data_IF_568870771161
#
_entry.id   IF_568870771161
#
_cell.length_a   1.000
_cell.length_b   1.000
_cell.length_c   1.000
_cell.angle_alpha   90.00
_cell.angle_beta   90.00
_cell.angle_gamma   90.00
#
_symmetry.space_group_name_H-M   'P 1'
#
loop_
_entity.id
_entity.type
_entity.pdbx_description
1 polymer ?
#
# COMPACT_ATOMS: atom_id res chain seq x y z
N UNK A 1 8.36 -4.30 -6.82
CA UNK A 1 9.90 -5.50 -6.02
C UNK A 1 10.41 -4.92 -5.29
N UNK A 2 9.66 -5.37 -3.93
CA UNK A 2 10.29 -4.96 -2.73
C UNK A 2 11.38 -5.88 -2.38
N UNK A 3 12.62 -4.84 -2.07
CA UNK A 3 14.13 -5.72 -1.46
C UNK A 3 13.35 -6.94 -0.65
N UNK A 4 14.62 -8.20 -1.04
CA UNK A 4 13.95 -9.33 -0.23
C UNK A 4 15.38 -8.77 1.21
N UNK A 5 16.24 -7.77 1.00
CA UNK A 5 17.18 -7.73 2.38
C UNK A 5 16.98 -6.62 2.85
N UNK A 6 15.65 -5.82 2.56
CA UNK A 6 15.11 -4.73 3.17
C UNK A 6 14.45 -4.98 4.56
N UNK A 7 14.49 -4.48 6.09
CA UNK A 7 14.03 -4.86 7.04
C UNK A 7 12.24 -4.86 7.13
N UNK A 8 11.75 -6.16 7.36
CA UNK A 8 10.30 -5.27 7.40
C UNK A 8 9.50 -4.68 8.46
N UNK A 9 8.67 -3.98 8.31
CA UNK A 9 8.00 -3.19 9.61
C UNK A 9 6.70 -3.89 9.93
N UNK A 10 6.49 -3.43 11.11
CA UNK A 10 5.15 -4.06 11.99
C UNK A 10 3.93 -3.99 10.60
N UNK A 11 3.84 -3.10 10.04
CA UNK A 11 3.00 -3.14 8.84
C UNK A 11 3.06 -4.17 7.98
N UNK A 12 4.45 -4.19 7.53
CA UNK A 12 4.54 -5.60 6.32
C UNK A 12 3.81 -7.18 7.50
N UNK A 13 4.29 -7.03 8.46
CA UNK A 13 4.03 -8.67 9.31
C UNK A 13 2.76 -8.68 9.01
N UNK A 14 1.98 -7.37 9.37
CA UNK A 14 0.79 -7.67 9.59
C UNK A 14 -0.29 -7.33 8.71
N UNK A 15 0.17 -7.28 7.37
CA UNK A 15 -0.21 -7.83 6.09
C UNK A 15 -0.10 -9.13 5.77
N UNK A 16 1.00 -9.96 5.90
CA UNK A 16 1.17 -10.66 6.04
C UNK A 16 0.45 -11.68 6.90
N UNK A 17 0.40 -11.38 8.15
CA UNK A 17 -1.17 -12.43 8.74
C UNK A 17 -2.31 -12.06 8.26
N UNK A 18 -2.60 -10.97 8.03
CA UNK A 18 -4.02 -10.81 7.73
C UNK A 18 -4.47 -11.79 6.05
N UNK A 19 -3.55 -11.66 5.30
CA UNK A 19 -3.33 -13.07 4.16
C UNK A 19 -3.50 -14.34 4.84
N UNK A 20 -3.15 -14.73 5.58
CA UNK A 20 -2.41 -15.99 6.05
C UNK A 20 -4.23 -16.11 6.60
N UNK A 21 -4.48 -15.32 7.48
CA UNK A 21 -6.36 -15.31 8.00
C UNK A 21 -7.41 -15.60 7.34
N UNK A 22 -7.02 -14.96 5.81
CA UNK A 22 -7.84 -14.96 4.18
C UNK A 22 -7.41 -16.51 3.70
N UNK A 23 -6.42 -16.97 3.62
CA UNK A 23 -6.37 -18.29 3.57
C UNK A 23 -6.76 -19.40 4.10
N UNK A 24 -6.68 -19.69 5.58
CA UNK A 24 -7.44 -20.27 6.78
C UNK A 24 -8.88 -20.27 6.38
N UNK A 25 -8.82 -18.92 6.42
CA UNK A 25 -10.63 -18.64 6.12
C UNK A 25 -11.18 -19.37 5.00
N UNK A 26 -10.56 -19.28 3.72
CA UNK A 26 -10.34 -20.00 2.72
C UNK A 26 -10.26 -21.53 2.61
N UNK A 27 -9.80 -22.11 3.61
CA UNK A 27 -9.61 -23.54 3.54
C UNK A 27 -8.50 -24.05 2.95
N UNK A 28 -7.83 -23.07 2.91
CA UNK A 28 -5.92 -23.63 2.59
C UNK A 28 -4.71 -23.72 2.99
N UNK A 29 -5.12 -22.94 4.30
CA UNK A 29 -4.45 -23.34 5.63
C UNK A 29 -5.13 -23.98 6.81
N UNK A 30 -4.49 -24.84 7.99
CA UNK A 30 -5.52 -25.57 9.06
C UNK A 30 -5.32 -24.32 10.07
N UNK A 31 -5.56 -24.23 10.97
CA UNK A 31 -6.08 -23.36 11.99
C UNK A 31 -4.06 -23.11 13.04
N UNK A 32 -3.86 -24.71 12.95
CA UNK A 32 -2.24 -25.23 13.72
C UNK A 32 -1.01 -24.18 12.47
N UNK A 33 -1.48 -24.83 11.11
CA UNK A 33 -0.37 -24.10 10.50
C UNK A 33 -0.75 -22.41 10.40
N UNK A 34 -2.07 -21.88 10.44
CA UNK A 34 -1.81 -20.58 10.28
C UNK A 34 -1.33 -20.39 11.98
N UNK A 35 -1.34 -20.59 13.01
CA UNK A 35 -0.61 -20.44 14.48
C UNK A 35 0.92 -20.06 14.45
N UNK A 36 1.28 -21.67 13.74
CA UNK A 36 2.98 -21.35 12.97
C UNK A 36 3.62 -20.12 12.21
N UNK A 37 2.89 -20.59 11.16
CA UNK A 37 3.13 -19.46 10.05
C UNK A 37 3.09 -18.01 10.70
N UNK A 38 2.06 -17.57 11.39
CA UNK A 38 1.98 -16.14 12.21
C UNK A 38 3.37 -15.94 13.10
N UNK A 39 2.98 -17.16 13.96
CA UNK A 39 4.41 -16.61 14.69
C UNK A 39 5.83 -16.59 13.51
N UNK A 40 5.76 -17.31 12.44
CA UNK A 40 6.93 -16.93 11.99
C UNK A 40 7.47 -15.42 10.97
N UNK A 41 5.72 -14.82 10.81
CA UNK A 41 5.75 -13.45 10.29
C UNK A 41 6.26 -12.70 11.32
N UNK A 42 5.71 -13.03 12.75
CA UNK A 42 6.30 -12.05 13.48
C UNK A 42 7.75 -12.08 13.91
N UNK A 43 8.52 -13.39 14.25
CA UNK A 43 10.07 -13.52 14.13
C UNK A 43 10.54 -13.06 12.65
N UNK A 44 9.93 -12.97 11.80
CA UNK A 44 10.97 -12.54 10.35
C UNK A 44 11.41 -10.86 10.43
N UNK A 45 12.59 -10.83 9.91
CA UNK A 45 13.50 -9.58 9.80
C UNK A 45 13.17 -8.33 8.64
N UNK A 46 13.24 -9.10 7.76
CA UNK A 46 13.40 -9.04 6.01
C UNK A 46 12.24 -9.51 5.28
N UNK A 47 11.89 -8.31 4.53
CA UNK A 47 11.09 -8.65 3.59
C UNK A 47 10.71 -10.00 2.73
N UNK A 48 12.43 -10.80 2.44
CA UNK A 48 12.75 -11.94 2.28
C UNK A 48 11.89 -13.00 2.98
N UNK A 49 12.45 -13.15 4.38
CA UNK A 49 11.90 -13.61 5.20
C UNK A 49 9.87 -14.15 5.22
N UNK A 50 9.71 -12.81 4.91
CA UNK A 50 7.93 -12.87 5.07
C UNK A 50 7.70 -12.93 3.99
N UNK A 51 8.49 -13.54 2.57
CA UNK A 51 8.33 -13.79 1.35
C UNK A 51 7.59 -15.18 1.66
N UNK A 52 9.20 -15.86 1.97
CA UNK A 52 8.93 -17.55 2.79
C UNK A 52 7.82 -17.62 3.46
N UNK A 53 7.02 -17.24 4.54
CA UNK A 53 6.46 -17.25 5.03
C UNK A 53 4.97 -18.02 4.43
N UNK A 54 4.92 -16.94 2.89
CA UNK A 54 3.54 -17.11 2.00
C UNK A 54 4.15 -18.33 1.12
N UNK A 55 5.23 -18.85 0.49
CA UNK A 55 5.74 -18.51 -0.64
C UNK A 55 5.09 -20.32 -1.57
N UNK A 56 4.73 -21.05 -0.81
CA UNK A 56 3.37 -21.72 -0.81
C UNK A 56 2.21 -21.49 -1.59
N UNK A 57 1.53 -20.32 -1.18
CA UNK A 57 0.31 -20.08 -0.87
C UNK A 57 0.06 -19.25 -2.40
N UNK A 58 -1.02 -18.60 -2.81
CA UNK A 58 -1.36 -18.82 -4.25
C UNK A 58 -1.28 -16.95 -3.46
N UNK A 59 -0.63 -16.19 -4.57
CA UNK A 59 -0.61 -14.72 -4.29
C UNK A 59 -1.94 -14.31 -4.64
N UNK A 60 -2.55 -13.47 -3.55
CA UNK A 60 -3.68 -12.55 -3.47
C UNK A 60 -3.58 -11.09 -3.70
N UNK A 61 -4.92 -11.28 -4.65
CA UNK A 61 -4.45 -10.12 -5.32
C UNK A 61 -4.21 -8.52 -3.80
N UNK A 62 -3.36 -7.74 -4.07
CA UNK A 62 -3.08 -6.55 -3.31
C UNK A 62 -4.40 -5.80 -2.96
N UNK A 63 -5.02 -5.49 -2.21
CA UNK A 63 -6.23 -4.36 -2.49
C UNK A 63 -5.47 -3.12 -2.77
N UNK A 64 -5.42 -2.81 -4.36
CA UNK A 64 -4.68 -1.20 -4.05
C UNK A 64 -5.80 -0.15 -3.50
N UNK A 65 -5.18 0.05 -2.10
CA UNK A 65 -5.79 1.47 -1.51
C UNK A 65 -5.23 2.76 -2.58
N UNK A 66 -6.66 2.40 -3.45
CA UNK A 66 -6.78 3.90 -4.53
C UNK A 66 -6.70 4.78 -3.24
N UNK A 67 -5.53 5.91 -2.92
CA UNK A 67 -5.62 7.03 -2.26
C UNK A 67 -6.62 7.61 -2.63
N UNK A 68 -7.69 7.77 -1.62
CA UNK A 68 -9.13 9.66 -2.05
C UNK A 68 -8.28 10.65 -2.16
N UNK A 69 -7.88 10.55 -3.34
CA UNK A 69 -7.63 12.00 -3.66
C UNK A 69 -8.88 13.21 -4.26
N UNK A 70 -9.09 13.85 -3.30
CA UNK A 70 -10.23 14.61 -3.38
C UNK A 70 -10.05 14.98 -4.66
N UNK A 71 -11.35 15.02 -5.53
CA UNK A 71 -11.65 16.36 -6.90
C UNK A 71 -10.20 17.16 -6.83
N UNK A 72 -9.20 17.40 -8.14
CA UNK A 72 -8.58 18.26 -8.08
C UNK A 72 -9.47 19.55 -8.11
N UNK A 73 -9.40 20.54 -7.28
CA UNK A 73 -10.69 21.82 -7.55
C UNK A 73 -9.99 22.65 -8.98
N UNK A 74 -11.28 22.74 -9.69
CA UNK A 74 -10.76 23.49 -10.99
C UNK A 74 -9.80 24.73 -11.08
N UNK A 75 -9.18 24.64 -11.39
CA UNK A 75 -7.73 25.91 -11.22
C UNK A 75 -8.63 27.18 -12.20
N UNK A 76 -9.12 28.01 -11.11
CA UNK A 76 -9.08 29.07 -12.08
C UNK A 76 -8.43 29.47 -12.86
N UNK A 77 -9.21 29.94 -14.21
CA UNK A 77 -8.41 30.74 -15.59
C UNK A 77 -7.54 31.78 -14.71
N UNK A 78 -6.53 32.37 -14.60
CA UNK A 78 -5.54 33.79 -14.45
C UNK A 78 -5.84 34.50 -15.34
N UNK A 79 -6.69 35.35 -15.07
CA UNK A 79 -7.12 37.05 -16.01
C UNK A 79 -6.08 37.70 -15.78
N UNK A 80 -4.75 38.04 -16.49
CA UNK A 80 -4.10 39.35 -15.98
C UNK A 80 -4.89 40.32 -16.52
N UNK A 81 -5.19 41.09 -15.25
CA UNK A 81 -5.61 42.62 -15.46
C UNK A 81 -4.44 43.37 -16.38
N UNK A 82 -5.22 43.60 -17.81
CA UNK A 82 -4.89 44.79 -18.81
C UNK A 82 -4.59 46.24 -17.98
N UNK A 83 -3.66 46.64 -17.02
CA UNK A 83 -3.48 47.92 -17.04
C UNK A 83 -3.45 48.74 -18.14
N UNK A 84 -4.71 49.19 -18.73
CA UNK A 84 -5.09 50.20 -19.61
C UNK A 84 -4.79 51.38 -19.13
N UNK A 85 -3.37 51.73 -19.58
CA UNK A 85 -2.54 52.80 -19.67
C UNK A 85 -3.60 53.61 -20.44
N UNK A 86 -4.24 54.70 -19.82
CA UNK A 86 -4.43 55.77 -20.85
C UNK A 86 -3.95 57.00 -20.11
N UNK A 87 -2.79 57.72 -20.63
CA UNK A 87 -2.70 59.11 -21.14
C UNK A 87 -2.63 59.41 -22.49
N UNK A 88 -2.65 60.74 -23.45
CA UNK A 88 -2.58 61.64 -22.79
C UNK A 88 -3.61 62.75 -24.12
N UNK A 89 -4.11 63.53 -23.77
CA UNK A 89 -4.26 65.12 -24.86
C UNK A 89 -5.58 65.85 -24.18
N UNK A 90 -5.35 66.56 -23.65
CA UNK A 90 -4.75 67.91 -24.66
C UNK A 90 -4.47 69.38 -23.70
#
# INVERSE_FOLDING_TARGET
>A
MTDPGLRASDADRERVVAALERHTTAGRLSLEEFGQRVGRAFAAVTHGDLAAVTSDLPTEPVPVAVPDVPPAAPSRPYTPAVRAGAGPVR
#
